data_IF_355799346430
#
_entry.id   IF_355799346430
#
_cell.length_a   1.000
_cell.length_b   1.000
_cell.length_c   1.000
_cell.angle_alpha   90.00
_cell.angle_beta   90.00
_cell.angle_gamma   90.00
#
_symmetry.space_group_name_H-M   'P 1'
#
loop_
_entity.id
_entity.type
_entity.pdbx_description
1 polymer ?
#
# COMPACT_ATOMS: atom_id res chain seq x y z
N UNK A 1 -1.82 2.26 17.26
CA UNK A 1 -2.89 1.99 16.58
C UNK A 1 -2.48 2.18 14.76
N UNK A 2 -2.10 0.44 14.66
CA UNK A 2 -1.92 0.41 13.39
C UNK A 2 -2.58 0.94 12.22
N UNK A 3 -2.47 2.31 11.97
CA UNK A 3 -3.47 2.92 10.42
C UNK A 3 -3.13 1.81 9.40
N UNK A 4 -3.95 0.73 9.56
CA UNK A 4 -4.68 -0.09 8.49
C UNK A 4 -4.70 0.34 6.90
N UNK A 5 -3.50 0.80 6.63
CA UNK A 5 -3.31 0.86 5.07
C UNK A 5 -4.03 0.13 4.03
N UNK A 6 -4.78 0.67 3.15
CA UNK A 6 -5.98 -0.12 2.30
C UNK A 6 -5.32 -1.37 1.59
N UNK A 7 -3.81 -1.51 1.41
CA UNK A 7 -3.25 -2.84 0.57
C UNK A 7 -3.16 -3.57 1.66
N UNK A 8 -3.64 -3.66 3.27
CA UNK A 8 -3.74 -4.94 3.57
C UNK A 8 -4.52 -5.91 3.68
N UNK A 9 -5.94 -4.86 3.14
CA UNK A 9 -7.31 -5.53 2.83
C UNK A 9 -7.78 -6.08 1.19
N UNK A 10 -6.77 -5.65 0.54
CA UNK A 10 -6.57 -5.89 -1.02
C UNK A 10 -6.37 -7.93 -0.98
N UNK A 11 -7.22 -8.19 -2.06
CA UNK A 11 -7.25 -9.18 -2.63
C UNK A 11 -5.85 -9.16 -3.43
N UNK A 12 -5.73 -8.33 -4.08
CA UNK A 12 -4.20 -7.97 -4.96
C UNK A 12 -2.55 -7.87 -3.70
N UNK A 13 -2.63 -7.89 -2.68
CA UNK A 13 -1.83 -7.67 -1.31
C UNK A 13 -1.03 -9.10 -1.90
N UNK A 14 0.32 -8.24 -1.70
CA UNK A 14 1.25 -9.84 -1.24
C UNK A 14 1.20 -10.83 -1.93
N UNK A 15 1.46 -10.68 -3.36
CA UNK A 15 1.77 -11.98 -4.70
C UNK A 15 0.44 -12.24 -4.93
N UNK A 16 -0.98 -11.27 -5.00
CA UNK A 16 -1.75 -11.34 -5.85
C UNK A 16 -1.57 -10.84 -7.62
N UNK A 17 -1.72 -11.69 -8.31
CA UNK A 17 -1.62 -11.65 -9.80
C UNK A 17 -1.37 -10.51 -10.37
N UNK A 18 -1.66 -9.30 -10.05
CA UNK A 18 -2.13 -8.12 -10.87
C UNK A 18 -1.88 -6.75 -10.09
N UNK A 19 -1.34 -6.73 -8.72
CA UNK A 19 -0.74 -5.32 -8.36
C UNK A 19 0.38 -4.65 -8.92
N UNK A 20 1.43 -3.87 -9.46
CA UNK A 20 2.02 -3.04 -9.79
C UNK A 20 2.72 -2.81 -8.84
N UNK A 21 2.17 -2.49 -7.40
CA UNK A 21 2.62 -1.93 -6.46
C UNK A 21 3.45 -3.31 -5.94
N UNK A 22 2.72 -4.25 -5.47
CA UNK A 22 2.81 -5.67 -4.70
C UNK A 22 4.44 -6.67 -5.86
N UNK A 23 3.86 -6.05 -6.85
CA UNK A 23 4.98 -6.80 -7.80
C UNK A 23 6.13 -6.33 -8.09
N UNK A 24 5.88 -5.35 -8.48
CA UNK A 24 7.32 -4.57 -9.24
C UNK A 24 7.24 -3.15 -8.39
N UNK A 25 6.59 -2.77 -7.21
CA UNK A 25 6.94 -1.39 -6.59
C UNK A 25 6.79 -0.22 -7.50
N UNK A 26 5.51 -0.59 -8.34
CA UNK A 26 5.50 0.80 -9.16
C UNK A 26 4.17 1.30 -8.65
N UNK A 27 4.21 2.68 -8.68
CA UNK A 27 3.04 3.45 -8.25
C UNK A 27 1.50 2.81 -8.82
N UNK A 28 0.20 2.79 -8.36
CA UNK A 28 -0.84 2.21 -9.17
C UNK A 28 -1.17 4.15 -9.50
N UNK A 29 -1.54 4.13 -11.19
CA UNK A 29 -2.12 4.94 -11.75
C UNK A 29 -3.51 5.21 -11.08
N UNK A 30 -3.26 6.50 -10.61
CA UNK A 30 -4.61 7.12 -10.48
C UNK A 30 -4.94 6.54 -9.04
N UNK A 31 -3.97 5.99 -8.35
CA UNK A 31 -3.92 6.31 -6.47
C UNK A 31 -3.78 7.05 -5.70
N UNK A 32 -4.34 6.97 -4.86
CA UNK A 32 -4.16 8.46 -3.96
C UNK A 32 -3.06 7.58 -2.80
N UNK A 33 -2.04 8.29 -2.14
CA UNK A 33 -1.39 7.57 -1.60
C UNK A 33 -0.52 9.01 -0.58
N UNK A 34 -0.71 9.06 0.62
CA UNK A 34 -0.20 10.35 1.43
C UNK A 34 1.66 9.78 1.89
N UNK A 35 2.30 10.19 1.55
CA UNK A 35 3.78 10.76 1.89
C UNK A 35 4.03 10.67 3.20
N UNK A 36 4.10 10.14 4.22
CA UNK A 36 4.87 9.93 5.38
C UNK A 36 6.52 9.75 5.85
N UNK A 37 6.93 10.32 6.78
CA UNK A 37 8.56 9.64 7.49
C UNK A 37 7.79 9.34 8.60
N UNK A 38 8.67 7.60 8.68
CA UNK A 38 8.63 7.11 9.92
C UNK A 38 10.28 6.82 10.89
N UNK A 39 10.02 6.81 11.71
CA UNK A 39 11.26 6.19 12.30
C UNK A 39 11.20 5.42 12.37
N UNK A 40 12.68 4.38 12.19
CA UNK A 40 12.22 2.96 12.61
C UNK A 40 13.81 2.63 12.53
N UNK A 41 14.26 1.88 13.44
CA UNK A 41 15.38 1.99 14.45
C UNK A 41 16.38 2.77 14.24
N UNK A 42 15.75 4.02 14.71
CA UNK A 42 16.82 5.37 14.70
C UNK A 42 17.14 5.79 13.64
N UNK A 43 16.13 5.09 12.32
CA UNK A 43 16.76 5.48 10.74
C UNK A 43 15.20 6.05 9.92
N UNK A 44 14.99 7.57 9.85
CA UNK A 44 13.78 7.89 9.15
C UNK A 44 14.12 7.60 7.65
N UNK A 45 12.69 6.69 7.46
CA UNK A 45 12.31 6.34 6.52
C UNK A 45 11.30 7.05 5.75
N UNK A 46 11.20 7.04 3.85
CA UNK A 46 9.79 7.82 3.35
C UNK A 46 9.19 6.22 3.55
N UNK A 47 8.18 6.57 3.91
CA UNK A 47 6.82 5.36 3.57
C UNK A 47 5.74 6.18 2.92
N UNK A 48 4.81 5.46 2.12
CA UNK A 48 3.44 5.64 1.21
C UNK A 48 2.00 5.14 2.00
N UNK A 49 1.51 5.81 3.06
CA UNK A 49 0.16 5.11 3.34
C UNK A 49 -0.84 5.45 2.10
N UNK A 50 -1.28 4.44 1.66
CA UNK A 50 -2.60 4.24 0.25
C UNK A 50 -3.86 4.67 0.92
N UNK A 51 -4.12 5.34 0.66
CA UNK A 51 -5.72 5.67 1.20
C UNK A 51 -6.77 5.37 0.07
N UNK A 52 -6.61 5.28 -0.79
CA UNK A 52 -7.70 5.02 -2.25
C UNK A 52 -6.60 4.39 -3.35
N UNK A 53 -7.20 3.62 -4.08
CA UNK A 53 -6.37 2.73 -4.84
C UNK A 53 -7.34 1.91 -6.13
N UNK A 54 -7.54 2.38 -6.96
CA UNK A 54 -8.27 1.73 -8.32
C UNK A 54 -8.46 0.53 -8.43
N UNK A 55 -7.52 0.20 -8.46
CA UNK A 55 -6.88 -1.64 -8.28
C UNK A 55 -7.51 -2.45 -7.31
N UNK A 56 -7.79 -1.68 -6.30
CA UNK A 56 -8.19 -2.41 -5.14
C UNK A 56 -9.50 -2.89 -5.30
N UNK A 57 -9.42 -4.18 -5.14
CA UNK A 57 -10.26 -5.46 -4.61
C UNK A 57 -10.11 -6.27 -3.15
N UNK A 58 -11.14 -5.62 -2.97
CA UNK A 58 -11.57 -6.13 -1.13
C UNK A 58 -11.33 -7.61 -0.92
N UNK A 59 -10.77 -7.95 -0.69
CA UNK A 59 -10.08 -9.19 0.60
C UNK A 59 -11.62 -9.99 0.90
N UNK A 60 -12.54 -10.67 0.46
CA UNK A 60 -13.76 -11.45 1.03
C UNK A 60 -13.48 -12.35 2.05
N UNK A 61 -13.53 -12.10 3.35
CA UNK A 61 -13.76 -12.96 4.18
C UNK A 61 -14.90 -13.49 3.97
#
# INVERSE_FOLDING_TARGET
>A
MASQQLCWTCKKACGGDDCPWANRSKPVEGWTAEKRRIKDAGKVMTTYHITACPLYVRDKK
#
